data_IF_741065626748
#
_entry.id   IF_741065626748
#
_cell.length_a   1.000
_cell.length_b   1.000
_cell.length_c   1.000
_cell.angle_alpha   90.00
_cell.angle_beta   90.00
_cell.angle_gamma   90.00
#
_symmetry.space_group_name_H-M   'P 1'
#
loop_
_entity.id
_entity.type
_entity.pdbx_description
1 polymer ?
#
# COMPACT_ATOMS: atom_id res chain seq x y z
N UNK A 1 20.29 -18.36 27.29
CA UNK A 1 19.82 -17.85 25.47
C UNK A 1 18.96 -18.35 25.24
N UNK A 2 17.71 -17.72 25.83
CA UNK A 2 16.12 -18.63 26.04
C UNK A 2 16.02 -18.79 24.38
N UNK A 3 15.40 -19.72 23.94
CA UNK A 3 14.73 -19.65 22.81
C UNK A 3 13.22 -19.54 22.09
N UNK A 4 12.85 -18.51 21.75
CA UNK A 4 11.68 -18.23 21.72
C UNK A 4 10.92 -18.97 20.60
N UNK A 5 10.71 -19.95 20.89
CA UNK A 5 9.27 -20.81 20.31
C UNK A 5 8.39 -20.88 21.21
N UNK A 6 8.15 -19.94 21.46
CA UNK A 6 6.52 -20.19 22.06
C UNK A 6 5.77 -20.55 21.23
N UNK A 7 4.33 -21.40 21.47
CA UNK A 7 2.85 -21.59 20.72
C UNK A 7 2.78 -20.72 19.78
N UNK A 8 2.29 -21.63 18.44
CA UNK A 8 2.14 -21.05 17.30
C UNK A 8 0.40 -20.83 17.47
N UNK A 9 -0.05 -19.75 18.06
CA UNK A 9 -1.26 -19.51 18.20
C UNK A 9 -1.47 -17.90 18.28
N UNK A 10 -1.55 -17.19 16.57
CA UNK A 10 -1.56 -15.57 16.40
C UNK A 10 -2.89 -15.68 18.16
N UNK A 11 -1.87 -14.62 18.68
CA UNK A 11 -2.62 -14.05 19.96
C UNK A 11 -4.18 -13.42 19.84
N UNK A 12 -4.90 -13.34 19.94
CA UNK A 12 -6.75 -13.23 19.83
C UNK A 12 -6.46 -12.07 20.12
N UNK A 13 -6.23 -10.98 21.41
CA UNK A 13 -6.08 -9.79 21.78
C UNK A 13 -4.62 -9.25 21.83
N UNK A 14 -4.26 -8.09 21.25
CA UNK A 14 -3.25 -7.00 21.36
C UNK A 14 -3.44 -6.16 22.07
N UNK A 15 -3.35 -6.37 23.81
CA UNK A 15 -3.63 -4.99 24.55
C UNK A 15 -2.21 -4.76 25.21
N UNK A 16 -1.63 -4.08 24.18
CA UNK A 16 0.06 -3.63 25.27
C UNK A 16 -0.13 -2.08 24.82
N UNK A 17 0.48 -1.30 25.74
CA UNK A 17 0.43 0.17 25.42
C UNK A 17 0.58 1.38 24.27
N UNK A 18 1.05 0.19 23.39
CA UNK A 18 0.99 0.97 21.68
C UNK A 18 0.01 0.14 20.59
N UNK A 19 -0.70 -0.65 21.52
CA UNK A 19 -2.01 -1.13 20.69
C UNK A 19 -3.04 -0.19 20.43
N UNK A 20 -3.78 0.02 19.13
CA UNK A 20 -4.23 1.19 18.65
C UNK A 20 -5.85 0.30 18.41
N UNK A 21 -6.33 0.80 19.67
CA UNK A 21 -8.07 0.42 19.81
C UNK A 21 -8.89 1.22 18.89
N UNK A 22 -9.53 0.61 18.21
CA UNK A 22 -11.09 1.37 17.47
C UNK A 22 -11.56 2.77 17.57
N UNK A 23 -11.86 2.35 19.25
CA UNK A 23 -12.24 3.42 20.20
C UNK A 23 -11.53 4.70 20.36
N UNK A 24 -9.85 4.82 19.89
CA UNK A 24 -9.13 5.92 20.65
C UNK A 24 -9.72 7.12 19.91
N UNK A 25 -10.32 6.69 18.77
CA UNK A 25 -10.99 7.72 17.41
C UNK A 25 -12.55 8.11 17.68
N UNK A 26 -12.97 8.73 18.44
CA UNK A 26 -15.03 8.66 18.19
C UNK A 26 -15.38 9.32 17.31
N UNK A 27 -14.73 9.73 16.26
CA UNK A 27 -15.44 10.23 14.98
C UNK A 27 -14.73 9.50 13.94
N UNK A 28 -14.99 8.86 13.07
CA UNK A 28 -14.48 8.18 11.88
C UNK A 28 -14.34 9.51 10.55
N UNK A 29 -14.63 10.80 10.89
CA UNK A 29 -14.41 11.42 9.70
C UNK A 29 -13.41 12.71 9.91
N UNK A 30 -12.74 11.87 10.93
CA UNK A 30 -11.23 12.29 11.69
C UNK A 30 -9.81 11.60 10.58
N UNK A 31 -10.75 10.22 9.90
CA UNK A 31 -9.85 9.53 9.52
C UNK A 31 -10.22 8.68 8.14
N UNK A 32 -11.42 8.87 7.67
CA UNK A 32 -12.16 8.25 6.92
C UNK A 32 -12.99 9.62 5.80
N UNK A 33 -12.16 9.74 4.39
CA UNK A 33 -13.21 10.44 3.78
C UNK A 33 -13.90 10.23 2.49
N UNK A 34 -14.93 10.31 2.99
CA UNK A 34 -16.43 9.80 1.96
C UNK A 34 -16.71 10.68 0.91
N UNK A 35 -16.66 10.05 -0.30
CA UNK A 35 -16.30 10.26 -1.76
C UNK A 35 -17.62 10.39 -2.14
N UNK A 36 -18.31 11.73 -2.54
CA UNK A 36 -19.65 11.85 -2.87
C UNK A 36 -19.50 10.88 -4.18
N UNK A 37 -20.74 10.84 -5.08
CA UNK A 37 -21.20 10.09 -6.04
C UNK A 37 -20.16 10.85 -7.35
N UNK A 38 -20.35 12.26 -7.25
CA UNK A 38 -19.68 12.95 -8.42
C UNK A 38 -18.39 13.10 -8.33
N UNK A 39 -17.45 13.04 -7.01
CA UNK A 39 -16.25 12.71 -7.14
C UNK A 39 -15.60 11.27 -7.78
N UNK A 40 -16.49 10.67 -7.01
CA UNK A 40 -16.35 8.83 -7.56
C UNK A 40 -16.10 8.89 -9.06
N UNK A 41 -17.32 9.71 -9.80
CA UNK A 41 -17.35 9.51 -10.98
C UNK A 41 -16.39 10.34 -11.90
N UNK A 42 -15.95 11.53 -11.43
CA UNK A 42 -14.94 12.17 -11.77
C UNK A 42 -13.55 11.63 -11.66
N UNK A 43 -13.11 10.50 -10.41
CA UNK A 43 -12.01 9.53 -10.36
C UNK A 43 -11.71 8.84 -11.51
N UNK A 44 -13.22 7.98 -11.50
CA UNK A 44 -13.13 6.80 -12.46
C UNK A 44 -13.36 6.96 -14.03
N UNK A 45 -13.51 8.43 -14.27
CA UNK A 45 -13.53 8.88 -15.99
C UNK A 45 -12.69 9.00 -15.99
N UNK A 46 -11.69 9.11 -15.04
CA UNK A 46 -9.93 10.12 -15.41
C UNK A 46 -9.25 8.72 -15.46
N UNK A 47 -9.22 8.00 -14.45
CA UNK A 47 -8.61 6.25 -14.39
C UNK A 47 -9.05 5.28 -15.13
N UNK A 48 -9.84 5.53 -15.89
CA UNK A 48 -10.76 4.27 -17.31
C UNK A 48 -9.51 3.90 -17.59
N UNK A 49 -8.95 4.89 -18.40
CA UNK A 49 -7.62 4.68 -19.42
C UNK A 49 -6.68 4.50 -18.61
N UNK A 50 -5.92 4.46 -17.70
CA UNK A 50 -5.18 3.67 -17.00
C UNK A 50 -5.18 2.27 -16.37
N UNK A 51 -6.35 1.68 -17.03
CA UNK A 51 -6.70 0.12 -16.63
C UNK A 51 -6.81 0.03 -18.22
N UNK A 52 -6.69 0.49 -18.83
CA UNK A 52 -6.26 0.01 -20.19
C UNK A 52 -4.56 -0.34 -20.55
N UNK A 53 -3.56 0.37 -20.11
CA UNK A 53 -2.82 1.00 -20.39
C UNK A 53 -1.36 0.22 -19.06
N UNK A 54 -2.33 -0.27 -18.34
CA UNK A 54 -1.17 -0.91 -17.51
C UNK A 54 -1.01 -2.14 -17.10
N UNK A 55 -2.15 -3.03 -17.84
CA UNK A 55 -2.46 -4.43 -18.42
C UNK A 55 -1.06 -4.71 -19.17
N UNK A 56 -0.99 -3.94 -20.18
CA UNK A 56 0.79 -4.31 -20.66
C UNK A 56 1.69 -4.57 -20.12
N UNK A 57 1.80 -4.17 -19.35
CA UNK A 57 3.45 -4.20 -18.37
C UNK A 57 3.20 -5.10 -17.49
N UNK A 58 3.90 -6.33 -17.54
CA UNK A 58 4.48 -7.41 -16.89
C UNK A 58 5.21 -7.26 -15.36
N UNK A 59 5.39 -5.98 -15.11
CA UNK A 59 5.90 -5.75 -14.11
C UNK A 59 5.65 -4.51 -12.89
N UNK A 60 4.13 -4.08 -13.61
CA UNK A 60 3.77 -3.16 -12.54
C UNK A 60 2.05 -3.58 -12.61
N UNK A 61 2.03 -3.17 -10.95
CA UNK A 61 0.79 -3.55 -10.31
C UNK A 61 0.27 -3.11 -10.83
N UNK A 62 -1.49 -3.17 -11.57
CA UNK A 62 -2.85 -2.35 -11.35
C UNK A 62 -2.80 -1.75 -10.39
N UNK A 63 -3.29 -0.59 -10.66
CA UNK A 63 -3.72 1.25 -10.30
C UNK A 63 -5.09 1.19 -10.48
N UNK A 64 -6.31 0.98 -9.48
CA UNK A 64 -7.35 1.05 -9.43
C UNK A 64 -8.40 1.84 -8.42
N UNK A 65 -9.18 2.80 -8.40
CA UNK A 65 -10.46 2.84 -7.59
C UNK A 65 -11.39 2.42 -8.60
N UNK A 66 -11.99 1.07 -7.68
CA UNK A 66 -13.40 0.67 -8.08
C UNK A 66 -13.73 0.62 -6.90
N UNK A 67 -15.62 0.56 -7.26
CA UNK A 67 -16.73 0.01 -6.26
C UNK A 67 -16.96 -1.17 -5.98
N UNK A 68 -17.09 -1.92 -5.42
CA UNK A 68 -17.20 -3.23 -4.63
C UNK A 68 -19.12 -2.91 -4.91
N UNK A 69 -19.52 -4.62 -5.41
CA UNK A 69 -21.29 -4.74 -4.93
C UNK A 69 -21.81 -3.98 -3.88
N UNK A 70 -21.06 -4.27 -2.94
CA UNK A 70 -21.34 -3.46 -1.28
C UNK A 70 -21.07 -2.80 -0.80
N UNK A 71 -20.63 -1.39 -2.04
CA UNK A 71 -20.68 -0.26 -1.70
C UNK A 71 -19.46 0.34 -1.25
N UNK A 72 -18.35 -0.34 -0.80
CA UNK A 72 -17.37 -0.37 -0.56
C UNK A 72 -16.13 0.29 -1.62
N UNK A 73 -15.59 1.15 -1.49
CA UNK A 73 -14.67 2.02 -2.62
C UNK A 73 -13.33 1.00 -1.83
N UNK A 74 -12.73 -0.05 -3.04
CA UNK A 74 -11.48 -0.39 -3.01
C UNK A 74 -10.17 0.28 -3.97
N UNK A 75 -9.37 0.47 -3.00
CA UNK A 75 -7.87 1.73 -3.54
C UNK A 75 -7.14 0.85 -3.48
N UNK A 76 -6.57 0.71 -4.87
CA UNK A 76 -4.83 0.37 -5.37
C UNK A 76 -4.43 1.43 -6.05
N UNK A 77 -4.10 2.60 -5.41
CA UNK A 77 -3.44 3.43 -5.79
C UNK A 77 -2.13 3.68 -5.22
N UNK A 78 -1.34 4.34 -6.40
CA UNK A 78 -0.27 4.87 -6.13
C UNK A 78 0.85 5.44 -7.74
N UNK A 79 1.12 7.08 -7.11
CA UNK A 79 1.91 8.09 -8.01
C UNK A 79 2.47 7.39 -9.00
N UNK A 80 3.78 6.55 -8.33
CA UNK A 80 4.80 6.61 -9.42
C UNK A 80 4.89 5.72 -10.66
N UNK A 81 3.74 4.59 -10.33
CA UNK A 81 3.58 3.16 -11.66
C UNK A 81 2.96 4.42 -12.33
N UNK A 82 2.76 5.45 -12.06
CA UNK A 82 1.68 6.07 -13.60
C UNK A 82 1.99 7.88 -13.98
N UNK A 83 2.87 8.10 -13.09
CA UNK A 83 3.65 8.92 -14.00
C UNK A 83 5.27 9.37 -13.49
N UNK A 84 5.72 8.32 -13.00
CA UNK A 84 7.00 8.29 -12.60
C UNK A 84 7.47 8.88 -11.80
N UNK A 85 9.33 8.96 -11.16
CA UNK A 85 9.98 9.82 -10.70
C UNK A 85 11.77 9.53 -10.84
N UNK A 86 12.44 10.52 -10.43
CA UNK A 86 13.64 10.58 -10.68
C UNK A 86 14.72 8.94 -11.31
N UNK A 87 14.03 8.14 -9.77
CA UNK A 87 14.27 7.17 -9.66
C UNK A 87 13.70 5.45 -10.27
N UNK A 88 12.84 6.03 -10.96
CA UNK A 88 11.63 5.35 -11.54
C UNK A 88 11.45 5.82 -12.48
N UNK A 89 11.88 6.13 -13.38
CA UNK A 89 11.02 6.87 -14.82
C UNK A 89 10.05 6.47 -15.54
N UNK A 90 9.51 7.00 -16.20
CA UNK A 90 7.84 6.63 -16.58
C UNK A 90 8.42 6.04 -18.02
N UNK A 91 8.53 4.73 -18.66
CA UNK A 91 8.53 4.48 -19.55
C UNK A 91 8.18 5.55 -21.01
N UNK A 92 8.81 5.79 -22.03
CA UNK A 92 8.39 6.82 -23.04
C UNK A 92 7.49 6.20 -23.86
N UNK A 93 7.62 4.69 -23.74
CA UNK A 93 6.10 4.08 -24.37
C UNK A 93 4.92 4.71 -24.33
N UNK A 94 4.60 5.09 -23.12
CA UNK A 94 3.30 4.78 -22.45
C UNK A 94 2.94 6.26 -22.91
N UNK A 95 1.46 6.37 -23.15
CA UNK A 95 0.77 7.79 -23.63
C UNK A 95 1.06 8.99 -22.87
N UNK A 96 1.39 10.23 -23.09
CA UNK A 96 1.25 10.88 -22.46
C UNK A 96 0.16 11.09 -21.26
N UNK A 97 0.32 11.56 -19.84
CA UNK A 97 -0.39 12.22 -18.67
C UNK A 97 -1.26 13.02 -18.98
N UNK A 98 -2.62 13.08 -19.33
CA UNK A 98 -3.33 14.41 -20.01
C UNK A 98 -3.38 14.80 -17.96
N UNK A 99 -3.97 16.64 -18.79
CA UNK A 99 -4.30 17.45 -17.30
C UNK A 99 -5.56 16.96 -16.48
N UNK A 100 -6.26 16.30 -17.17
CA UNK A 100 -7.31 15.97 -16.76
C UNK A 100 -6.87 14.49 -15.44
N UNK A 101 -5.94 13.70 -16.46
CA UNK A 101 -5.35 12.80 -15.53
C UNK A 101 -4.92 13.08 -14.25
N UNK A 102 -3.66 14.10 -14.46
CA UNK A 102 -2.86 14.19 -13.88
C UNK A 102 -3.74 15.31 -12.51
N UNK A 103 -4.94 15.71 -12.85
CA UNK A 103 -5.98 16.53 -12.06
C UNK A 103 -6.16 15.42 -11.06
N UNK A 104 -6.64 14.60 -11.59
CA UNK A 104 -7.77 13.24 -10.56
C UNK A 104 -6.76 12.57 -9.69
N UNK A 105 -5.25 12.46 -10.16
CA UNK A 105 -4.06 11.98 -8.81
C UNK A 105 -4.50 12.71 -7.80
N UNK A 106 -4.31 14.19 -8.51
CA UNK A 106 -3.81 15.31 -7.20
C UNK A 106 -5.34 15.37 -6.53
N UNK A 107 -6.53 15.13 -6.67
CA UNK A 107 -7.67 15.09 -5.95
C UNK A 107 -7.68 14.15 -5.07
N UNK A 108 -7.53 13.08 -5.33
CA UNK A 108 -7.38 11.81 -4.64
C UNK A 108 -6.27 12.22 -3.68
N UNK A 109 -5.02 12.73 -3.56
CA UNK A 109 -3.98 13.19 -2.90
C UNK A 109 -4.69 13.82 -1.75
N UNK A 110 -5.57 15.22 -1.97
CA UNK A 110 -6.01 15.94 -1.35
C UNK A 110 -6.91 15.83 -0.46
N UNK A 111 -7.64 14.91 -1.17
CA UNK A 111 -8.76 14.16 -0.33
C UNK A 111 -8.55 13.23 1.01
N UNK A 112 -7.52 12.82 0.42
CA UNK A 112 -6.32 11.91 1.51
C UNK A 112 -6.03 12.64 2.51
N UNK A 113 -4.86 13.93 1.87
CA UNK A 113 -4.63 14.86 3.20
C UNK A 113 -6.00 15.24 3.60
N UNK A 114 -7.20 15.53 4.05
CA UNK A 114 -8.03 15.94 4.93
C UNK A 114 -8.11 15.22 5.92
N UNK A 115 -7.97 14.15 5.91
CA UNK A 115 -8.00 12.80 6.94
C UNK A 115 -6.85 12.33 7.16
N UNK A 116 -5.79 12.75 6.90
CA UNK A 116 -4.62 12.34 7.04
C UNK A 116 -3.85 11.87 8.61
N UNK A 117 -3.24 10.60 9.03
CA UNK A 117 -3.13 10.46 9.92
C UNK A 117 -1.44 10.21 10.25
N UNK A 118 -0.76 10.77 11.03
CA UNK A 118 0.25 10.87 11.23
C UNK A 118 0.73 10.05 12.51
N UNK A 119 1.67 9.04 11.60
CA UNK A 119 1.87 7.98 13.26
C UNK A 119 3.53 7.76 13.02
N UNK A 120 3.67 8.36 14.30
CA UNK A 120 5.09 8.23 14.65
C UNK A 120 5.86 6.95 14.97
N UNK A 121 6.36 5.77 14.38
CA UNK A 121 6.69 4.85 14.62
C UNK A 121 8.14 4.29 15.28
N UNK A 122 8.12 3.52 15.99
CA UNK A 122 9.09 3.15 17.25
C UNK A 122 9.57 1.93 16.71
N UNK A 123 11.10 1.44 17.02
CA UNK A 123 11.62 0.28 16.82
C UNK A 123 10.55 -0.78 17.73
N UNK A 124 10.20 -2.03 17.09
CA UNK A 124 8.89 -2.79 18.20
C UNK A 124 7.80 -2.38 17.45
N UNK A 125 7.18 -1.48 16.79
CA UNK A 125 6.15 -1.59 16.41
C UNK A 125 5.62 -1.89 15.34
N UNK A 126 4.35 -2.41 15.23
CA UNK A 126 3.89 -3.38 13.94
C UNK A 126 2.79 -2.25 13.78
N UNK A 127 2.68 -2.11 12.37
CA UNK A 127 1.24 -2.07 11.45
C UNK A 127 0.59 -2.41 11.27
N UNK A 128 -0.67 -3.03 11.27
CA UNK A 128 -1.66 -3.83 10.29
C UNK A 128 -2.68 -2.62 9.51
N UNK A 129 -2.47 -2.95 8.33
CA UNK A 129 -2.95 -1.63 7.14
C UNK A 129 -4.00 -2.97 6.32
N UNK A 130 -5.25 -2.10 6.63
CA UNK A 130 -5.90 -2.98 5.27
C UNK A 130 -5.54 -1.88 3.56
N UNK A 131 -4.69 -2.55 3.09
CA UNK A 131 -4.11 -2.62 2.10
C UNK A 131 -4.97 -1.61 0.45
N UNK A 132 -6.61 -2.62 1.19
CA UNK A 132 -7.66 -2.35 0.10
C UNK A 132 -8.74 -1.08 0.09
N UNK A 133 -7.79 -0.30 1.62
CA UNK A 133 -9.16 0.43 2.08
C UNK A 133 -8.09 1.79 2.48
N UNK A 134 -7.26 1.47 2.76
CA UNK A 134 -6.49 2.20 3.76
C UNK A 134 -5.44 2.80 2.76
N UNK A 135 -4.78 4.31 2.02
CA UNK A 135 -3.78 4.94 1.59
C UNK A 135 -2.99 5.05 2.73
N UNK A 136 -1.55 4.19 2.22
CA UNK A 136 -0.49 4.96 3.55
C UNK A 136 1.13 5.28 2.81
N UNK A 137 1.79 6.55 3.48
CA UNK A 137 2.92 6.65 2.52
C UNK A 137 4.08 6.76 3.66
N UNK A 138 5.18 7.46 3.39
CA UNK A 138 5.74 7.65 4.55
C UNK A 138 6.07 9.38 3.74
N UNK A 139 6.61 9.99 4.50
CA UNK A 139 7.58 11.17 4.78
C UNK A 139 8.87 11.24 4.02
N UNK A 140 9.70 12.28 3.75
CA UNK A 140 11.49 12.38 3.56
C UNK A 140 11.95 12.02 5.05
N UNK A 141 12.90 11.49 5.28
CA UNK A 141 13.75 11.47 6.08
C UNK A 141 15.01 11.32 5.50
N UNK A 142 16.21 11.27 6.81
CA UNK A 142 17.67 11.32 6.68
C UNK A 142 17.68 10.14 7.34
N UNK A 143 18.67 9.24 7.03
CA UNK A 143 19.59 8.04 7.61
C UNK A 143 20.15 8.61 8.61
N UNK A 144 20.72 8.43 9.72
CA UNK A 144 21.90 8.60 10.73
C UNK A 144 22.87 7.77 9.90
N UNK A 145 24.99 8.61 10.68
CA UNK A 145 25.76 7.82 9.93
C UNK A 145 25.92 6.84 11.08
N UNK A 146 25.25 6.83 12.80
CA UNK A 146 25.54 5.60 13.41
C UNK A 146 24.96 4.18 13.22
N UNK A 147 25.70 3.28 13.91
CA UNK A 147 24.86 2.14 13.87
C UNK A 147 23.50 1.89 14.61
N UNK A 148 22.60 1.56 13.89
CA UNK A 148 21.42 1.37 14.69
C UNK A 148 20.66 2.63 14.06
N UNK A 149 21.38 3.82 13.31
CA UNK A 149 20.54 4.67 13.16
C UNK A 149 19.96 5.28 11.96
N UNK A 150 20.13 4.08 10.79
CA UNK A 150 19.50 3.78 9.95
C UNK A 150 18.08 2.97 9.99
N UNK A 151 17.57 3.32 9.39
CA UNK A 151 15.38 2.58 9.01
C UNK A 151 16.06 1.43 8.60
N UNK A 152 15.26 0.13 9.31
CA UNK A 152 15.29 -0.58 8.87
C UNK A 152 13.86 -1.40 9.19
N UNK A 153 12.70 -1.84 8.24
CA UNK A 153 11.56 -2.15 7.72
C UNK A 153 11.18 -3.27 7.57
N UNK A 154 10.84 -4.22 8.08
CA UNK A 154 10.13 -5.44 7.62
C UNK A 154 8.87 -5.48 7.31
N UNK A 155 8.88 -5.46 5.86
CA UNK A 155 7.12 -5.23 5.31
C UNK A 155 6.31 -7.10 4.97
N UNK A 156 5.57 -7.56 5.37
CA UNK A 156 4.79 -8.34 5.17
C UNK A 156 3.69 -8.09 4.22
N UNK A 157 2.74 -8.92 3.02
CA UNK A 157 1.78 -9.08 2.48
C UNK A 157 0.99 -10.17 3.05
N UNK A 158 -0.54 -9.89 3.84
CA UNK A 158 -1.46 -11.04 4.36
C UNK A 158 -2.27 -11.13 3.22
N UNK A 159 -2.83 -12.18 3.39
CA UNK A 159 -4.36 -12.57 2.93
C UNK A 159 -4.93 -13.67 3.54
N UNK A 160 -6.19 -13.01 4.32
CA UNK A 160 -6.87 -14.03 4.78
C UNK A 160 -8.35 -14.73 3.61
N UNK A 161 -7.95 -16.16 3.44
CA UNK A 161 -9.34 -16.38 2.66
C UNK A 161 -10.16 -16.77 2.21
N UNK A 162 -10.38 -16.81 3.90
CA UNK A 162 -11.55 -16.50 4.13
C UNK A 162 -12.32 -15.59 4.33
N UNK A 163 -12.07 -14.18 4.83
CA UNK A 163 -12.64 -12.94 4.97
C UNK A 163 -11.87 -11.78 3.66
N UNK A 164 -11.43 -12.47 3.11
CA UNK A 164 -10.87 -11.53 0.97
C UNK A 164 -11.65 -11.28 1.07
N UNK A 165 -11.66 -9.67 0.10
CA UNK A 165 -12.77 -8.89 -0.18
C UNK A 165 -12.89 -9.81 -1.68
N UNK A 166 -13.77 -9.97 -2.38
CA UNK A 166 -14.53 -10.32 -3.90
C UNK A 166 -13.58 -9.53 -4.41
N UNK A 167 -12.66 -9.58 -5.56
CA UNK A 167 -11.59 -9.19 -6.05
C UNK A 167 -12.23 -8.84 -7.66
N UNK A 168 -11.87 -7.36 -8.17
CA UNK A 168 -12.20 -7.26 -9.65
C UNK A 168 -11.86 -7.95 -10.36
N UNK A 169 -12.26 -8.66 -11.71
CA UNK A 169 -11.50 -9.64 -12.30
C UNK A 169 -10.45 -9.02 -12.77
N UNK A 170 -10.08 -7.88 -13.25
CA UNK A 170 -8.92 -7.25 -13.37
C UNK A 170 -7.36 -7.26 -12.62
N UNK A 171 -7.69 -7.26 -11.13
CA UNK A 171 -6.81 -7.52 -10.06
C UNK A 171 -6.16 -9.23 -9.98
N UNK A 172 -7.81 -10.16 -10.18
CA UNK A 172 -7.45 -11.52 -9.57
C UNK A 172 -6.19 -11.88 -9.77
N UNK A 173 -5.57 -11.57 -11.47
CA UNK A 173 -4.21 -11.97 -11.80
C UNK A 173 -3.01 -11.78 -11.38
N UNK A 174 -3.04 -10.94 -10.63
CA UNK A 174 -1.76 -9.85 -9.94
C UNK A 174 -1.64 -10.33 -8.27
N UNK A 175 -3.08 -10.40 -7.85
CA UNK A 175 -3.32 -11.27 -6.45
C UNK A 175 -3.09 -12.78 -6.50
N UNK A 176 -3.28 -14.24 -7.72
CA UNK A 176 -2.88 -14.54 -7.92
C UNK A 176 -1.21 -14.72 -7.73
N UNK A 177 -0.57 -13.70 -8.42
CA UNK A 177 0.73 -13.69 -8.35
C UNK A 177 1.44 -13.33 -7.39
N UNK A 178 0.71 -12.53 -6.60
CA UNK A 178 1.38 -12.36 -5.15
C UNK A 178 1.36 -13.24 -4.05
N UNK A 179 0.22 -14.15 -3.66
CA UNK A 179 -0.23 -15.05 -2.93
C UNK A 179 -0.36 -16.52 -3.56
N UNK A 180 -0.24 -16.92 -4.81
CA UNK A 180 -0.06 -17.99 -5.39
C UNK A 180 0.64 -19.17 -4.53
N UNK A 181 0.56 -20.52 -4.64
CA UNK A 181 1.73 -21.19 -4.24
C UNK A 181 3.00 -21.42 -4.96
N UNK A 182 3.69 -21.71 -3.92
CA UNK A 182 5.35 -22.22 -4.76
C UNK A 182 6.02 -20.65 -4.75
N UNK A 183 5.19 -19.53 -3.99
CA UNK A 183 6.28 -18.21 -4.05
C UNK A 183 7.41 -18.35 -2.44
N UNK A 184 8.23 -18.07 -2.85
CA UNK A 184 9.19 -17.96 -1.72
C UNK A 184 8.84 -17.11 -0.61
N UNK A 185 8.55 -17.36 0.75
CA UNK A 185 8.80 -16.56 1.51
C UNK A 185 10.08 -16.36 2.47
N UNK A 186 10.64 -15.27 2.24
CA UNK A 186 11.57 -14.72 3.09
C UNK A 186 11.60 -13.30 2.89
N UNK A 187 12.21 -13.29 4.54
CA UNK A 187 11.65 -12.16 5.23
C UNK A 187 13.53 -11.42 6.02
N UNK A 188 13.83 -10.96 5.39
CA UNK A 188 14.80 -10.39 5.91
C UNK A 188 14.68 -9.39 7.50
N UNK A 189 14.60 -10.45 8.81
CA UNK A 189 15.02 -9.42 9.77
C UNK A 189 15.66 -8.49 10.21
N UNK A 190 16.86 -8.98 9.77
CA UNK A 190 18.31 -8.25 10.04
C UNK A 190 18.72 -7.05 8.82
N UNK A 191 19.01 -6.04 9.04
CA UNK A 191 19.82 -5.25 7.32
C UNK A 191 20.99 -6.14 6.36
N UNK A 192 19.96 -6.16 5.64
CA UNK A 192 21.08 -6.68 4.43
C UNK A 192 22.20 -5.85 4.09
N UNK A 193 23.03 -6.54 4.01
CA UNK A 193 24.44 -5.85 3.50
C UNK A 193 24.01 -4.52 2.48
N UNK A 194 24.93 -3.66 2.17
CA UNK A 194 24.89 -2.44 0.82
C UNK A 194 25.25 -3.26 -0.18
N UNK A 195 23.87 -2.95 -1.31
CA UNK A 195 23.90 -3.03 -2.37
C UNK A 195 23.41 -4.59 -2.71
N UNK A 196 22.89 -5.40 -1.65
CA UNK A 196 22.16 -6.67 -2.07
C UNK A 196 20.91 -6.42 -1.98
N UNK A 197 19.95 -7.09 -3.27
CA UNK A 197 18.27 -6.95 -2.99
C UNK A 197 17.93 -7.92 -4.13
N UNK A 198 17.79 -8.78 -3.07
CA UNK A 198 17.81 -10.48 -3.80
C UNK A 198 16.25 -10.31 -4.56
N UNK A 199 15.37 -9.83 -4.41
CA UNK A 199 14.15 -10.07 -4.79
C UNK A 199 13.67 -8.23 -5.82
N UNK A 200 14.56 -7.55 -5.88
CA UNK A 200 14.65 -6.55 -6.44
C UNK A 200 15.97 -6.02 -7.50
N UNK A 201 15.83 -4.75 -8.52
CA UNK A 201 17.02 -4.62 -9.26
C UNK A 201 17.41 -2.96 -8.27
N UNK A 202 16.13 -2.70 -7.80
CA UNK A 202 16.41 -1.07 -7.06
C UNK A 202 15.39 -1.12 -5.98
N UNK A 203 16.25 -0.20 -4.73
CA UNK A 203 15.86 -0.11 -3.20
C UNK A 203 14.20 0.61 -3.46
N UNK A 204 13.42 1.29 -2.75
CA UNK A 204 12.47 2.04 -2.87
C UNK A 204 12.61 3.51 -2.87
#
# INVERSE_FOLDING_TARGET
>A
MESCYGTRSFPQLIDLPGAWHGNQFSDESEYVYNLSSQEVEEIENALCHFKVSIIATRHRKSRFITRSPETLIMLNFGRVPLIGNAIHPRPAHLPRISMKRFKALEDIERAARKVQLEIETKPGDIHFINNLFILHKRDSFKNGDGVGEKRHLVRMRLRDDELSWNLPENLRKEWAEAFGAGLDKLWHVDPMPEGYFPLRSYPN
#
